data_IF_348061649159
#
_entry.id   IF_348061649159
#
_cell.length_a   1.000
_cell.length_b   1.000
_cell.length_c   1.000
_cell.angle_alpha   90.00
_cell.angle_beta   90.00
_cell.angle_gamma   90.00
#
_symmetry.space_group_name_H-M   'P 1'
#
loop_
_entity.id
_entity.type
_entity.pdbx_description
1 polymer ?
#
# COMPACT_ATOMS: atom_id res chain seq x y z
N UNK A 1 -41.40 33.44 -37.62
CA UNK A 1 -41.91 31.76 -36.51
C UNK A 1 -40.69 31.48 -36.20
N UNK A 2 -40.93 30.67 -34.64
CA UNK A 2 -40.32 30.86 -34.11
C UNK A 2 -40.17 29.31 -33.51
N UNK A 3 -39.52 28.20 -33.11
CA UNK A 3 -39.91 27.42 -32.25
C UNK A 3 -38.72 27.64 -31.02
N UNK A 4 -39.76 27.11 -29.91
CA UNK A 4 -39.03 27.25 -28.84
C UNK A 4 -38.03 26.35 -28.04
N UNK A 5 -36.91 26.28 -27.43
CA UNK A 5 -37.03 25.68 -25.87
C UNK A 5 -36.48 24.35 -25.87
N UNK A 6 -36.04 23.80 -25.46
CA UNK A 6 -36.04 22.87 -23.96
C UNK A 6 -34.63 22.27 -23.42
N UNK A 7 -34.25 23.31 -22.91
CA UNK A 7 -33.11 23.13 -21.97
C UNK A 7 -33.57 22.41 -20.86
N UNK A 8 -33.44 20.71 -20.60
CA UNK A 8 -33.47 19.93 -19.65
C UNK A 8 -32.58 20.25 -18.92
N UNK A 9 -33.38 21.21 -17.57
CA UNK A 9 -31.88 21.03 -16.37
C UNK A 9 -31.69 19.59 -16.14
N UNK A 10 -31.18 18.61 -15.84
CA UNK A 10 -30.81 17.58 -15.10
C UNK A 10 -30.54 17.85 -13.82
N UNK A 11 -31.22 17.87 -12.95
CA UNK A 11 -30.68 18.52 -11.52
C UNK A 11 -30.28 17.13 -10.97
N UNK A 12 -28.53 17.81 -10.58
CA UNK A 12 -27.90 17.25 -9.86
C UNK A 12 -28.73 16.67 -8.30
N UNK A 13 -29.07 15.05 -8.29
CA UNK A 13 -28.83 14.76 -7.49
C UNK A 13 -27.82 14.50 -6.58
N UNK A 14 -27.96 15.16 -5.53
CA UNK A 14 -27.12 15.06 -4.59
C UNK A 14 -26.96 13.91 -3.71
N UNK A 15 -25.98 12.91 -4.85
CA UNK A 15 -25.59 11.85 -4.02
C UNK A 15 -24.73 11.78 -2.81
N UNK A 16 -25.58 12.27 -1.76
CA UNK A 16 -25.32 12.36 -0.54
C UNK A 16 -24.44 11.19 -0.14
N UNK A 17 -23.04 10.83 0.39
CA UNK A 17 -22.37 9.84 0.77
C UNK A 17 -23.31 8.95 2.08
N UNK A 18 -23.59 8.19 1.73
CA UNK A 18 -24.93 6.97 2.01
C UNK A 18 -24.04 6.86 3.22
N UNK A 19 -24.76 7.05 4.16
CA UNK A 19 -24.19 7.31 5.86
C UNK A 19 -23.99 5.67 6.37
N UNK A 20 -23.87 4.57 5.89
CA UNK A 20 -23.96 3.24 6.00
C UNK A 20 -22.90 2.55 5.53
N UNK A 21 -21.48 3.59 4.81
CA UNK A 21 -20.01 2.70 4.54
C UNK A 21 -19.32 2.52 5.77
N UNK A 22 -19.46 0.82 5.91
CA UNK A 22 -18.94 0.23 7.21
C UNK A 22 -17.10 0.83 7.17
N UNK A 23 -17.20 1.28 8.78
CA UNK A 23 -15.78 1.90 8.71
C UNK A 23 -14.66 0.78 8.97
N UNK A 24 -15.06 -0.35 9.49
CA UNK A 24 -14.25 -1.51 9.42
C UNK A 24 -14.66 -2.46 9.03
N UNK A 25 -13.77 -3.84 8.22
CA UNK A 25 -13.71 -5.03 8.36
C UNK A 25 -15.38 -5.95 9.42
N UNK A 26 -14.88 -5.20 10.55
CA UNK A 26 -15.32 -6.07 11.55
C UNK A 26 -17.44 -5.82 11.83
N UNK A 27 -17.38 -4.27 11.05
CA UNK A 27 -18.84 -4.12 10.17
C UNK A 27 -19.12 -4.52 8.94
N UNK A 28 -18.43 -5.03 8.26
CA UNK A 28 -18.51 -5.75 7.05
C UNK A 28 -19.17 -7.48 7.88
N UNK A 29 -18.94 -7.90 8.78
CA UNK A 29 -18.94 -9.30 8.76
C UNK A 29 -20.42 -9.43 9.41
N UNK A 30 -21.00 -10.63 8.86
CA UNK A 30 -22.53 -10.94 9.47
C UNK A 30 -21.89 -11.96 10.35
N UNK A 31 -22.17 -11.03 11.80
CA UNK A 31 -21.84 -12.41 12.91
C UNK A 31 -22.61 -13.53 12.95
N UNK A 32 -23.76 -13.59 12.20
CA UNK A 32 -24.74 -15.04 12.02
C UNK A 32 -23.71 -16.33 11.30
N UNK A 33 -23.14 -15.60 10.49
CA UNK A 33 -22.26 -16.26 9.48
C UNK A 33 -21.27 -17.05 9.85
N UNK A 34 -20.74 -16.75 11.45
CA UNK A 34 -19.31 -17.08 12.01
C UNK A 34 -19.75 -18.41 12.99
N UNK A 35 -19.01 -19.77 13.04
CA UNK A 35 -19.45 -20.37 14.42
C UNK A 35 -18.60 -20.38 15.18
N UNK A 36 -17.48 -19.80 15.41
CA UNK A 36 -16.51 -19.69 15.56
C UNK A 36 -16.84 -18.39 17.21
N UNK A 37 -17.34 -18.91 18.58
CA UNK A 37 -17.38 -17.84 19.16
C UNK A 37 -16.01 -16.60 19.78
N UNK A 38 -15.11 -17.22 20.07
CA UNK A 38 -14.04 -16.33 20.06
C UNK A 38 -13.75 -15.31 19.55
N UNK A 39 -13.97 -15.29 17.96
CA UNK A 39 -13.81 -14.46 16.76
C UNK A 39 -15.27 -13.39 16.71
N UNK A 40 -15.99 -13.66 17.33
CA UNK A 40 -17.44 -13.38 17.79
C UNK A 40 -17.47 -12.29 18.25
N UNK A 41 -16.62 -12.73 19.57
CA UNK A 41 -16.52 -11.54 20.89
C UNK A 41 -15.58 -10.46 20.22
N UNK A 42 -14.42 -11.08 19.77
CA UNK A 42 -13.47 -10.16 18.98
C UNK A 42 -14.19 -9.25 17.99
N UNK A 43 -14.93 -9.23 17.28
CA UNK A 43 -15.32 -8.48 16.28
C UNK A 43 -16.45 -7.24 17.00
N UNK A 44 -17.35 -8.29 17.67
CA UNK A 44 -17.92 -7.62 19.06
C UNK A 44 -16.99 -6.05 19.73
N UNK A 45 -16.14 -6.89 20.38
CA UNK A 45 -15.05 -5.96 20.83
C UNK A 45 -14.50 -4.35 19.61
N UNK A 46 -14.23 -4.75 18.49
CA UNK A 46 -13.96 -4.33 17.45
C UNK A 46 -14.55 -2.79 17.37
N UNK A 47 -16.13 -3.77 16.93
CA UNK A 47 -17.29 -2.28 16.50
C UNK A 47 -17.12 -1.23 18.05
N UNK A 48 -16.61 -1.53 18.93
CA UNK A 48 -16.76 -0.71 20.33
C UNK A 48 -15.59 0.32 20.18
N UNK A 49 -14.55 0.26 19.59
CA UNK A 49 -13.43 1.00 19.69
C UNK A 49 -13.45 1.87 19.31
N UNK A 50 -12.77 3.11 19.94
CA UNK A 50 -12.69 4.53 19.35
C UNK A 50 -11.84 4.59 18.12
N UNK A 51 -12.54 5.60 16.62
CA UNK A 51 -12.37 5.65 15.54
C UNK A 51 -11.36 6.77 15.95
N UNK A 52 -10.01 7.15 15.03
CA UNK A 52 -9.29 7.82 15.15
C UNK A 52 -9.33 8.38 13.15
N UNK A 53 -9.54 9.73 13.16
CA UNK A 53 -9.58 9.93 11.35
C UNK A 53 -7.66 10.88 11.31
N UNK A 54 -7.57 10.63 10.56
CA UNK A 54 -6.50 10.89 10.22
C UNK A 54 -6.67 11.71 8.19
N UNK A 55 -5.77 12.33 7.59
CA UNK A 55 -5.99 12.69 5.89
C UNK A 55 -4.48 12.38 5.57
N UNK A 56 -5.15 11.18 4.81
CA UNK A 56 -3.68 10.64 3.88
C UNK A 56 -3.12 12.02 3.24
N UNK A 57 -1.81 12.69 3.32
CA UNK A 57 -1.36 14.05 3.10
C UNK A 57 0.24 13.35 2.21
N UNK A 58 0.28 11.52 1.73
CA UNK A 58 1.06 10.95 1.24
C UNK A 58 1.54 11.27 0.03
N UNK A 59 2.79 11.18 -0.70
CA UNK A 59 3.02 10.72 -2.13
C UNK A 59 4.60 9.39 -1.87
N UNK A 60 4.03 8.31 -2.91
CA UNK A 60 4.81 7.03 -3.13
C UNK A 60 5.91 7.43 -4.35
N UNK A 61 6.87 8.00 -4.09
CA UNK A 61 7.64 7.82 -5.01
C UNK A 61 8.03 6.33 -5.77
N UNK A 62 8.16 5.91 -6.60
CA UNK A 62 8.88 4.71 -7.33
C UNK A 62 10.38 4.81 -8.05
N UNK A 63 11.08 5.00 -6.58
CA UNK A 63 12.33 5.48 -6.85
C UNK A 63 13.58 4.78 -7.98
N UNK A 64 13.29 3.39 -8.02
CA UNK A 64 14.26 1.97 -9.26
C UNK A 64 12.99 0.79 -9.22
N UNK A 65 13.31 0.57 -10.35
CA UNK A 65 13.14 -0.37 -10.83
C UNK A 65 13.37 -1.67 -10.59
N UNK A 66 14.90 -1.82 -10.38
CA UNK A 66 15.22 -3.20 -10.09
C UNK A 66 15.02 -3.88 -8.56
N UNK A 67 15.06 -4.71 -8.22
CA UNK A 67 14.68 -5.81 -7.26
C UNK A 67 15.08 -6.84 -7.32
N UNK A 68 15.78 -7.59 -6.34
CA UNK A 68 16.15 -9.03 -6.37
C UNK A 68 15.50 -10.03 -6.31
N UNK A 69 13.92 -9.83 -5.68
CA UNK A 69 12.75 -10.84 -5.17
C UNK A 69 12.25 -10.98 -7.03
N UNK A 70 11.50 -11.88 -7.15
CA UNK A 70 10.43 -12.03 -8.33
C UNK A 70 9.16 -13.00 -8.00
N UNK A 71 8.71 -12.27 -6.89
CA UNK A 71 7.00 -12.53 -6.36
C UNK A 71 6.26 -12.35 -6.82
N UNK A 72 5.46 -13.50 -6.66
CA UNK A 72 4.27 -13.70 -7.42
C UNK A 72 3.01 -13.28 -7.39
N UNK A 73 2.95 -12.61 -6.20
CA UNK A 73 2.09 -11.54 -6.51
C UNK A 73 2.08 -10.11 -5.89
N UNK A 74 3.50 -9.94 -6.84
CA UNK A 74 4.22 -8.26 -6.84
C UNK A 74 2.94 -7.12 -7.07
N UNK A 75 2.85 -6.31 -6.46
CA UNK A 75 1.82 -5.10 -7.13
C UNK A 75 2.48 -4.16 -7.76
N UNK A 76 3.51 -4.21 -8.25
CA UNK A 76 4.03 -3.37 -9.17
C UNK A 76 4.08 -2.14 -9.34
N UNK A 77 5.03 -1.84 -7.94
CA UNK A 77 5.16 -0.41 -8.07
C UNK A 77 6.67 -0.33 -8.73
N UNK A 78 7.46 -1.05 -9.43
CA UNK A 78 9.16 -0.91 -9.42
C UNK A 78 9.43 -1.28 -11.08
N UNK A 79 8.46 -2.87 -10.68
CA UNK A 79 9.10 -4.07 -12.06
C UNK A 79 7.84 -4.47 -12.85
N UNK A 80 7.85 -4.91 -14.11
CA UNK A 80 7.06 -5.29 -14.87
C UNK A 80 6.33 -6.29 -14.28
N UNK A 81 5.30 -6.03 -13.80
CA UNK A 81 4.54 -7.17 -13.53
C UNK A 81 3.66 -7.57 -14.44
N UNK A 82 3.79 -9.01 -14.58
CA UNK A 82 2.34 -9.33 -15.64
C UNK A 82 0.81 -9.13 -15.23
N UNK A 83 0.59 -7.96 -15.90
CA UNK A 83 -1.09 -7.99 -15.53
C UNK A 83 -1.91 -8.99 -16.23
N UNK A 84 -3.07 -9.59 -15.54
CA UNK A 84 -3.55 -10.67 -16.21
C UNK A 84 -4.97 -9.93 -17.36
N UNK A 85 -3.97 -8.99 -17.82
CA UNK A 85 -4.98 -8.55 -18.77
C UNK A 85 -4.21 -7.11 -20.16
N UNK A 86 -4.15 -7.28 -21.09
CA UNK A 86 -3.39 -6.77 -22.01
C UNK A 86 -3.57 -5.29 -22.09
N UNK A 87 -2.85 -4.19 -22.48
CA UNK A 87 -3.37 -3.20 -22.75
C UNK A 87 -4.01 -3.11 -23.78
N UNK A 88 -4.59 -3.15 -24.83
CA UNK A 88 -5.15 -3.27 -25.87
C UNK A 88 -6.51 -4.17 -25.97
N UNK A 89 -6.76 -4.50 -25.30
CA UNK A 89 -7.77 -5.59 -25.17
C UNK A 89 -8.72 -5.52 -24.03
N UNK A 90 -7.96 -5.41 -22.75
CA UNK A 90 -8.81 -5.99 -21.70
C UNK A 90 -9.04 -7.48 -21.14
N UNK A 91 -8.50 -8.07 -21.80
CA UNK A 91 -8.49 -9.42 -21.95
C UNK A 91 -7.70 -10.08 -21.08
N UNK A 92 -7.92 -11.10 -20.62
CA UNK A 92 -6.92 -11.93 -19.06
C UNK A 92 -6.09 -12.15 -20.59
N UNK A 93 -4.70 -12.07 -20.31
CA UNK A 93 -3.61 -12.50 -21.31
C UNK A 93 -3.13 -14.14 -20.79
N UNK A 94 -4.09 -15.37 -21.65
CA UNK A 94 -3.72 -16.92 -21.44
C UNK A 94 -2.35 -17.49 -21.30
N UNK A 95 -1.15 -16.39 -21.22
CA UNK A 95 0.20 -17.23 -20.99
C UNK A 95 0.40 -16.36 -19.70
N UNK A 96 -0.45 -15.89 -18.85
CA UNK A 96 0.26 -15.31 -17.88
C UNK A 96 -0.77 -15.27 -16.45
N UNK A 97 0.00 -16.10 -15.45
CA UNK A 97 -0.30 -16.92 -14.11
C UNK A 97 -0.30 -15.83 -13.06
N UNK A 98 -0.50 -14.32 -13.60
CA UNK A 98 0.19 -13.37 -12.10
C UNK A 98 1.85 -13.82 -12.26
N UNK A 99 2.27 -12.00 -11.07
CA UNK A 99 3.40 -12.53 -10.97
C UNK A 99 4.55 -11.45 -11.41
N UNK A 100 5.86 -11.32 -10.73
CA UNK A 100 6.38 -10.16 -11.25
C UNK A 100 7.50 -11.64 -12.19
N UNK A 101 7.52 -10.68 -13.20
CA UNK A 101 8.39 -11.29 -14.09
C UNK A 101 9.99 -10.92 -14.00
N UNK A 102 10.97 -11.62 -14.60
CA UNK A 102 12.24 -11.15 -14.29
C UNK A 102 12.97 -10.10 -15.23
N UNK A 103 13.37 -8.86 -14.18
CA UNK A 103 13.96 -8.33 -14.93
C UNK A 103 14.80 -8.63 -16.17
N UNK A 104 14.88 -9.24 -16.45
CA UNK A 104 15.47 -10.14 -18.24
C UNK A 104 14.86 -9.63 -19.27
N UNK A 105 13.02 -9.88 -18.53
CA UNK A 105 12.86 -10.28 -19.74
C UNK A 105 11.94 -8.75 -20.36
N UNK A 106 12.18 -8.81 -21.56
CA UNK A 106 12.21 -7.03 -21.90
C UNK A 106 10.55 -6.89 -22.50
N UNK A 107 9.64 -7.36 -22.18
CA UNK A 107 8.55 -7.13 -22.22
C UNK A 107 7.15 -8.19 -22.06
N UNK A 108 6.69 -8.02 -21.15
CA UNK A 108 5.16 -8.38 -20.60
C UNK A 108 4.11 -8.11 -20.75
N UNK A 109 3.80 -7.07 -21.40
CA UNK A 109 2.50 -6.49 -21.67
C UNK A 109 2.29 -5.77 -20.69
N UNK A 110 2.59 -5.13 -19.67
CA UNK A 110 2.60 -4.90 -18.41
C UNK A 110 2.40 -3.09 -18.70
N UNK A 111 1.63 -2.66 -18.03
CA UNK A 111 1.48 -1.34 -17.66
C UNK A 111 2.41 -0.90 -16.73
N UNK A 112 3.16 -0.17 -16.97
CA UNK A 112 4.50 0.29 -15.80
C UNK A 112 5.39 1.69 -16.82
N UNK A 113 5.86 2.59 -16.26
CA UNK A 113 6.63 3.14 -16.31
C UNK A 113 7.91 3.37 -15.60
N UNK A 114 8.82 3.01 -16.89
CA UNK A 114 10.44 2.26 -16.26
C UNK A 114 11.30 3.75 -16.62
N UNK A 115 12.00 3.87 -14.84
CA UNK A 115 12.74 5.10 -14.57
C UNK A 115 12.87 4.96 -13.49
N UNK A 116 14.31 5.05 -13.27
CA UNK A 116 15.21 5.85 -11.86
C UNK A 116 15.40 7.22 -11.62
N UNK A 117 14.64 7.20 -10.53
CA UNK A 117 14.74 8.85 -10.33
C UNK A 117 16.17 8.84 -9.74
N UNK A 118 16.85 10.05 -9.95
CA UNK A 118 17.78 10.86 -9.41
C UNK A 118 17.89 12.25 -8.45
N UNK A 119 18.65 11.94 -7.46
CA UNK A 119 18.39 13.16 -6.61
C UNK A 119 19.08 14.18 -7.13
N UNK A 120 18.50 14.96 -7.90
CA UNK A 120 18.76 15.94 -8.72
C UNK A 120 17.10 17.04 -9.11
N UNK A 121 17.76 18.50 -8.97
CA UNK A 121 16.87 19.75 -9.30
C UNK A 121 15.34 19.04 -9.64
N UNK A 122 15.13 18.33 -10.41
CA UNK A 122 13.63 17.87 -11.10
C UNK A 122 13.41 17.01 -10.17
N UNK A 123 13.25 16.07 -9.58
CA UNK A 123 13.12 15.45 -8.44
C UNK A 123 12.43 16.27 -6.96
N UNK A 124 13.79 17.22 -6.60
CA UNK A 124 13.33 18.33 -5.74
C UNK A 124 12.05 19.48 -6.32
N UNK A 125 11.93 19.64 -7.59
CA UNK A 125 11.00 20.37 -7.97
C UNK A 125 9.52 19.30 -8.35
N UNK A 126 9.38 18.12 -8.77
CA UNK A 126 8.45 17.83 -8.42
C UNK A 126 7.84 17.06 -7.40
N UNK A 127 8.78 17.18 -6.22
CA UNK A 127 8.11 17.47 -4.92
C UNK A 127 7.61 18.52 -4.29
N UNK A 128 7.95 19.67 -4.72
CA UNK A 128 7.70 20.62 -4.53
C UNK A 128 6.69 21.33 -4.91
N UNK A 129 6.49 21.23 -6.56
CA UNK A 129 5.10 21.18 -6.69
C UNK A 129 3.41 20.26 -6.56
N UNK A 130 3.94 18.86 -6.00
CA UNK A 130 3.43 18.23 -5.67
C UNK A 130 2.70 18.76 -4.01
N UNK A 131 3.67 18.87 -3.47
CA UNK A 131 3.62 19.22 -1.80
C UNK A 131 2.31 20.89 -2.07
N UNK A 132 2.86 21.54 -3.03
CA UNK A 132 1.98 22.46 -3.96
C UNK A 132 0.38 22.67 -4.04
N UNK A 133 0.30 21.64 -4.72
CA UNK A 133 -0.95 21.02 -5.37
C UNK A 133 -1.86 20.58 -4.51
N UNK A 134 -1.16 19.37 -3.94
CA UNK A 134 -2.03 17.98 -2.97
C UNK A 134 -1.39 18.64 -1.27
N UNK A 135 -0.92 19.52 -0.97
CA UNK A 135 -0.45 19.88 0.14
C UNK A 135 0.14 18.30 1.43
N UNK A 136 0.84 17.33 0.26
CA UNK A 136 1.77 16.12 1.24
C UNK A 136 2.36 16.77 1.72
N UNK A 137 2.73 15.95 3.04
CA UNK A 137 3.62 15.74 4.14
C UNK A 137 4.32 14.38 4.52
N UNK A 138 4.08 13.90 3.72
CA UNK A 138 4.60 12.61 3.85
C UNK A 138 5.29 11.91 2.21
N UNK A 139 6.42 11.51 2.22
CA UNK A 139 7.07 10.30 1.40
C UNK A 139 7.13 9.04 1.63
N UNK A 140 6.35 8.02 0.94
CA UNK A 140 6.78 6.92 1.04
C UNK A 140 7.46 5.91 0.16
N UNK A 141 9.27 6.27 -0.17
CA UNK A 141 10.00 5.61 -0.78
C UNK A 141 9.69 4.08 -1.05
N UNK A 142 9.22 3.77 -2.69
CA UNK A 142 9.08 2.29 -2.93
C UNK A 142 9.98 1.96 -4.43
N UNK A 143 9.45 1.27 -5.06
CA UNK A 143 10.38 0.49 -6.22
C UNK A 143 9.94 -0.47 -6.31
N UNK A 144 11.31 -0.94 -7.41
CA UNK A 144 11.52 -2.64 -7.43
C UNK A 144 11.88 -2.66 -5.58
N UNK A 145 12.91 -2.50 -5.48
CA UNK A 145 13.58 -2.62 -3.89
C UNK A 145 14.40 -1.39 -3.60
N UNK A 146 14.04 -0.08 -3.24
CA UNK A 146 14.52 0.89 -2.86
C UNK A 146 16.10 1.08 -2.59
N UNK A 147 16.68 0.02 -1.25
CA UNK A 147 17.77 0.02 -0.80
C UNK A 147 18.88 -0.64 -2.27
N UNK A 148 18.52 -1.19 -3.34
CA UNK A 148 19.12 -1.16 -4.25
C UNK A 148 19.68 -0.14 -4.84
N UNK A 149 19.23 1.25 -5.06
CA UNK A 149 18.96 2.41 -5.80
C UNK A 149 20.48 2.99 -4.97
N UNK A 150 21.59 3.32 -5.93
CA UNK A 150 22.67 3.69 -5.13
C UNK A 150 22.94 4.76 -4.72
N UNK A 151 22.07 5.71 -5.16
CA UNK A 151 22.27 7.07 -4.51
C UNK A 151 21.07 7.70 -3.42
N UNK A 152 20.35 6.05 -2.63
CA UNK A 152 19.40 6.35 -1.95
C UNK A 152 19.37 7.39 -0.59
N UNK A 153 20.21 7.57 0.00
CA UNK A 153 20.62 8.73 1.00
C UNK A 153 20.60 10.26 1.07
N UNK A 154 20.57 10.29 -0.68
CA UNK A 154 20.77 11.78 -1.70
C UNK A 154 19.40 11.77 -1.66
N UNK A 155 18.19 10.89 -2.12
CA UNK A 155 17.01 10.97 -2.08
C UNK A 155 16.47 11.24 -0.97
N UNK A 156 16.43 10.59 0.01
CA UNK A 156 16.06 10.73 1.32
C UNK A 156 16.68 12.21 1.77
N UNK A 157 17.56 12.80 1.57
CA UNK A 157 17.67 14.11 1.97
C UNK A 157 17.43 14.97 1.37
N UNK A 158 17.40 14.91 -0.51
CA UNK A 158 16.32 15.61 -0.56
C UNK A 158 14.91 16.09 -0.36
N UNK A 159 14.38 14.71 -0.24
CA UNK A 159 13.08 14.66 0.36
C UNK A 159 12.50 15.11 1.80
N UNK A 160 13.76 15.06 2.64
CA UNK A 160 13.47 15.78 4.24
C UNK A 160 13.99 17.26 4.26
N UNK A 161 14.65 17.74 3.19
CA UNK A 161 15.19 18.88 2.72
C UNK A 161 13.84 20.39 2.81
N UNK A 162 12.75 19.20 1.63
CA UNK A 162 11.37 20.11 2.01
C UNK A 162 10.26 19.83 2.54
N UNK A 163 10.97 19.11 4.50
CA UNK A 163 10.42 19.55 5.22
C UNK A 163 9.04 18.35 5.07
N UNK A 164 9.41 16.79 4.31
CA UNK A 164 8.73 16.20 4.21
C UNK A 164 9.18 14.72 5.17
N UNK A 165 8.10 13.94 5.81
CA UNK A 165 8.58 13.10 6.67
C UNK A 165 8.69 11.73 6.02
N UNK A 166 9.90 11.57 5.84
CA UNK A 166 10.67 10.41 4.75
C UNK A 166 10.36 9.15 5.28
N UNK A 167 9.67 7.88 4.56
CA UNK A 167 9.25 6.63 4.69
C UNK A 167 9.87 5.44 3.42
N UNK A 168 9.74 4.23 4.17
CA UNK A 168 9.90 3.36 2.85
C UNK A 168 9.42 1.90 3.42
N UNK A 169 9.09 1.56 2.25
CA UNK A 169 9.11 0.05 1.89
C UNK A 169 10.01 -0.48 1.34
N UNK A 170 10.78 -1.34 2.14
CA UNK A 170 11.91 -2.73 1.53
C UNK A 170 11.32 -4.20 2.03
N UNK A 171 12.07 -4.97 1.14
CA UNK A 171 12.35 -5.91 1.52
C UNK A 171 13.49 -6.00 2.14
N UNK A 172 14.43 -5.31 2.43
CA UNK A 172 15.52 -5.73 3.57
C UNK A 172 16.87 -6.49 2.37
N UNK A 173 16.46 -6.04 0.98
CA UNK A 173 17.71 -7.34 0.66
C UNK A 173 18.92 -6.54 0.61
N UNK A 174 19.24 -5.30 0.44
CA UNK A 174 20.77 -4.33 0.48
C UNK A 174 20.57 -3.05 1.50
N UNK A 175 19.83 -3.56 2.89
CA UNK A 175 19.28 -2.36 3.83
C UNK A 175 20.79 -1.96 4.71
N UNK A 176 21.34 -3.25 5.13
CA UNK A 176 22.58 -3.26 5.72
C UNK A 176 23.42 -2.32 5.45
N UNK A 177 24.10 -1.82 4.00
CA UNK A 177 24.79 -0.77 3.69
C UNK A 177 24.38 0.69 3.55
N UNK A 178 22.96 0.59 3.52
CA UNK A 178 22.39 2.06 3.30
C UNK A 178 21.85 2.89 4.47
N UNK A 179 21.35 1.74 5.13
CA UNK A 179 20.17 2.58 6.35
C UNK A 179 21.00 3.33 7.23
N UNK A 180 21.70 2.98 7.59
CA UNK A 180 22.65 4.16 8.41
C UNK A 180 22.67 5.39 8.00
N UNK A 181 22.95 5.40 7.09
CA UNK A 181 23.08 7.10 5.57
C UNK A 181 21.54 7.34 5.45
N UNK A 182 20.85 6.24 5.04
CA UNK A 182 19.38 6.77 5.11
C UNK A 182 18.79 7.22 6.77
N UNK A 183 18.81 7.00 7.37
CA UNK A 183 18.98 7.74 9.21
C UNK A 183 19.44 8.67 9.10
N UNK A 184 20.46 8.91 8.84
CA UNK A 184 21.40 10.31 8.87
C UNK A 184 21.01 11.56 8.15
N UNK A 185 20.18 11.13 7.03
CA UNK A 185 19.81 11.64 5.72
C UNK A 185 18.42 12.38 6.10
N UNK A 186 17.54 11.87 7.28
CA UNK A 186 16.12 11.94 8.23
C UNK A 186 15.40 10.83 7.51
N UNK A 187 15.41 9.76 7.12
CA UNK A 187 14.94 8.68 7.01
C UNK A 187 14.25 8.48 8.25
N UNK A 188 12.73 8.44 8.23
CA UNK A 188 12.19 8.21 9.62
C UNK A 188 11.53 6.90 10.03
N UNK A 189 11.33 6.36 9.26
CA UNK A 189 10.45 5.15 9.50
C UNK A 189 10.84 3.77 7.95
N UNK A 190 11.20 2.65 8.22
CA UNK A 190 10.66 1.44 7.53
C UNK A 190 9.97 0.45 7.88
N UNK A 191 9.35 0.33 6.68
CA UNK A 191 8.15 -0.62 6.56
C UNK A 191 8.51 -1.84 5.99
N UNK A 192 9.14 -2.87 6.66
CA UNK A 192 9.92 -4.00 5.92
C UNK A 192 8.65 -5.30 5.53
N UNK A 193 8.62 -5.73 4.00
CA UNK A 193 8.01 -7.02 3.78
C UNK A 193 8.41 -8.11 3.97
N UNK A 194 7.71 -8.57 5.04
CA UNK A 194 7.85 -10.23 5.18
C UNK A 194 7.15 -10.98 4.18
N UNK A 195 7.98 -11.41 3.40
CA UNK A 195 7.40 -12.67 2.57
C UNK A 195 7.22 -14.10 2.90
N UNK A 196 8.05 -14.36 3.57
CA UNK A 196 8.74 -15.54 4.27
C UNK A 196 9.31 -15.75 5.73
N UNK A 197 9.44 -16.47 6.24
CA UNK A 197 10.69 -16.70 8.02
C UNK A 197 11.34 -17.53 7.75
N UNK A 198 10.96 -18.61 6.62
CA UNK A 198 11.94 -19.88 6.58
C UNK A 198 12.28 -19.57 5.17
N UNK A 199 13.30 -20.67 4.43
CA UNK A 199 14.33 -20.35 3.31
C UNK A 199 12.97 -20.92 2.82
N UNK A 200 12.33 -21.92 2.39
CA UNK A 200 11.35 -22.62 1.78
C UNK A 200 10.19 -21.70 1.80
N UNK A 201 9.54 -21.10 2.76
CA UNK A 201 8.17 -20.31 2.70
C UNK A 201 8.94 -19.17 1.56
N UNK A 202 9.79 -18.56 1.86
CA UNK A 202 10.12 -17.53 0.86
C UNK A 202 10.80 -17.61 -0.06
N UNK A 203 11.14 -18.76 -0.48
CA UNK A 203 11.39 -19.26 -1.99
C UNK A 203 10.20 -19.72 -2.67
N UNK A 204 9.13 -20.55 -1.91
CA UNK A 204 7.75 -20.41 -2.62
C UNK A 204 7.05 -19.41 -3.10
N UNK A 205 7.35 -17.96 -2.61
CA UNK A 205 6.34 -16.79 -2.90
C UNK A 205 7.22 -15.98 -3.96
N UNK A 206 8.51 -16.92 -4.76
CA UNK A 206 9.16 -16.39 -5.52
C UNK A 206 8.47 -16.93 -7.16
N UNK A 207 8.57 -16.65 -8.33
CA UNK A 207 8.52 -17.09 -9.50
C UNK A 207 8.75 -18.52 -9.50
N UNK A 208 8.58 -19.52 -10.06
CA UNK A 208 8.57 -20.99 -9.92
C UNK A 208 10.13 -20.90 -10.33
N UNK A 209 10.52 -20.45 -11.34
CA UNK A 209 12.05 -20.40 -12.05
C UNK A 209 13.55 -20.37 -11.16
N UNK A 210 12.74 -19.41 -9.99
CA UNK A 210 13.78 -18.75 -9.18
C UNK A 210 13.36 -19.32 -7.56
N UNK A 211 12.55 -20.46 -6.99
CA UNK A 211 12.08 -21.27 -6.18
C UNK A 211 13.23 -22.13 -5.36
N UNK A 212 14.24 -20.95 -5.18
CA UNK A 212 15.76 -21.73 -4.19
C UNK A 212 15.60 -21.05 -2.59
N UNK A 213 15.64 -22.39 -2.24
CA UNK A 213 15.59 -22.43 -0.84
C UNK A 213 17.26 -21.61 -0.02
N UNK A 214 17.93 -21.91 -0.83
CA UNK A 214 19.82 -21.35 -0.47
C UNK A 214 19.58 -20.07 -1.00
N UNK A 215 19.06 -19.42 -1.82
CA UNK A 215 19.23 -18.50 -2.43
C UNK A 215 17.72 -17.28 -1.38
N UNK A 216 16.76 -18.16 -0.76
CA UNK A 216 16.31 -17.48 -0.18
C UNK A 216 16.83 -17.43 1.40
N UNK A 217 17.69 -17.99 1.79
CA UNK A 217 18.40 -17.88 3.17
C UNK A 217 19.21 -16.69 3.36
N UNK A 218 19.87 -16.50 1.97
CA UNK A 218 20.68 -15.35 2.19
C UNK A 218 19.62 -14.41 1.78
N UNK A 219 18.61 -14.65 1.18
CA UNK A 219 17.65 -12.99 1.38
C UNK A 219 17.58 -13.15 3.12
N UNK A 220 16.85 -13.73 3.46
CA UNK A 220 16.32 -13.55 4.64
C UNK A 220 17.48 -13.44 5.80
N UNK A 221 18.78 -13.54 5.98
CA UNK A 221 19.96 -13.11 6.73
C UNK A 221 20.09 -11.55 6.38
N UNK A 222 19.93 -11.20 4.96
CA UNK A 222 20.39 -9.94 4.58
C UNK A 222 18.69 -8.87 5.59
N UNK A 223 17.53 -9.35 5.23
CA UNK A 223 16.62 -8.90 5.77
C UNK A 223 16.89 -8.68 7.22
N UNK A 224 17.28 -9.87 7.84
CA UNK A 224 17.44 -9.69 9.13
C UNK A 224 18.41 -8.87 9.74
N UNK A 225 19.96 -8.92 9.14
CA UNK A 225 20.51 -7.12 9.00
C UNK A 225 20.03 -6.04 8.99
N UNK A 226 18.70 -5.84 7.89
CA UNK A 226 18.44 -4.51 7.23
C UNK A 226 17.75 -4.30 8.98
N UNK A 227 16.79 -5.12 9.02
CA UNK A 227 16.16 -4.87 10.55
C UNK A 227 16.56 -4.55 11.42
N UNK A 228 17.84 -5.40 12.07
CA UNK A 228 18.39 -4.91 13.06
C UNK A 228 19.09 -2.99 12.64
N UNK A 229 19.80 -3.25 11.75
CA UNK A 229 20.73 -1.80 11.14
C UNK A 229 19.41 -0.51 11.91
N UNK A 230 18.46 -1.05 10.88
CA UNK A 230 17.01 0.25 11.46
C UNK A 230 16.88 0.43 12.48
N UNK A 231 16.84 -0.57 13.65
CA UNK A 231 16.72 -0.95 15.20
C UNK A 231 18.23 -0.10 15.75
N UNK A 232 19.27 -0.32 15.32
CA UNK A 232 20.63 0.56 16.35
C UNK A 232 20.28 1.57 15.56
N UNK A 233 19.62 2.30 14.44
CA UNK A 233 19.85 3.56 14.09
C UNK A 233 18.46 4.40 14.63
N UNK A 234 17.84 3.69 15.11
CA UNK A 234 16.52 4.72 15.96
C UNK A 234 15.19 4.45 14.94
N UNK A 235 15.19 4.09 13.95
CA UNK A 235 14.36 4.31 13.18
C UNK A 235 13.20 3.42 13.67
N UNK A 236 11.81 4.08 12.80
CA UNK A 236 10.61 3.04 13.58
C UNK A 236 10.39 2.11 12.79
N UNK A 237 10.61 0.78 13.00
CA UNK A 237 10.07 -0.38 11.99
C UNK A 237 8.83 -1.03 11.95
N UNK A 238 7.92 -1.36 10.90
CA UNK A 238 6.79 -2.28 10.90
C UNK A 238 7.58 -3.39 9.87
N UNK A 239 6.47 -4.05 10.63
CA UNK A 239 6.62 -5.65 9.65
C UNK A 239 5.93 -6.10 8.79
N UNK A 240 5.45 -5.63 7.34
CA UNK A 240 4.25 -6.18 6.59
C UNK A 240 4.21 -7.69 6.57
N UNK A 241 3.22 -8.69 6.74
CA UNK A 241 2.81 -9.97 6.57
C UNK A 241 1.55 -10.20 5.96
N UNK A 242 1.53 -10.64 5.19
CA UNK A 242 -0.07 -10.76 4.19
C UNK A 242 -0.14 -12.49 4.99
N UNK A 243 -1.47 -12.51 5.71
CA UNK A 243 -1.86 -13.80 6.05
C UNK A 243 -3.12 -14.02 4.94
N UNK A 244 -2.82 -14.69 4.06
CA UNK A 244 -3.91 -14.94 3.44
C UNK A 244 -4.49 -16.89 3.86
N UNK A 245 -3.83 -17.19 5.31
CA UNK A 245 -4.76 -18.59 6.13
C UNK A 245 -3.96 -18.53 7.36
N UNK A 246 -4.48 -19.41 8.34
CA UNK A 246 -3.72 -19.52 10.16
C UNK A 246 -2.62 -19.93 9.42
N UNK A 247 -2.28 -20.95 8.56
CA UNK A 247 -0.59 -21.31 8.44
C UNK A 247 0.24 -20.10 8.28
N UNK A 248 -0.23 -18.93 8.22
CA UNK A 248 0.79 -18.10 8.25
C UNK A 248 0.72 -17.32 9.64
N UNK A 249 0.38 -17.87 10.57
CA UNK A 249 0.31 -17.39 12.11
C UNK A 249 1.73 -17.71 12.46
N UNK A 250 2.59 -18.76 12.21
CA UNK A 250 4.05 -18.96 12.64
C UNK A 250 4.90 -17.69 11.98
N UNK A 251 4.52 -17.02 11.07
CA UNK A 251 5.49 -15.82 10.54
C UNK A 251 5.26 -14.84 11.62
N UNK A 252 4.35 -14.69 12.07
CA UNK A 252 3.90 -13.34 13.17
C UNK A 252 4.83 -14.24 14.32
N UNK A 253 4.02 -14.94 14.79
CA UNK A 253 4.59 -15.61 16.03
C UNK A 253 6.41 -15.51 15.85
N UNK A 254 6.99 -16.14 14.95
CA UNK A 254 8.57 -15.96 14.71
C UNK A 254 9.30 -14.80 14.44
N UNK A 255 8.57 -13.92 13.80
CA UNK A 255 8.79 -12.33 14.10
C UNK A 255 8.75 -11.68 15.56
N UNK A 256 7.36 -11.75 16.15
CA UNK A 256 7.49 -11.58 17.48
C UNK A 256 8.64 -12.44 18.44
N UNK A 257 8.61 -13.34 18.20
CA UNK A 257 9.73 -13.81 19.40
C UNK A 257 11.59 -13.44 18.87
N UNK A 258 11.50 -13.03 17.77
CA UNK A 258 12.92 -12.53 17.60
C UNK A 258 13.18 -11.13 18.14
N UNK A 259 11.97 -10.13 17.95
CA UNK A 259 11.91 -8.70 18.06
C UNK A 259 11.16 -8.14 18.96
N UNK A 260 10.13 -8.84 19.32
CA UNK A 260 9.07 -8.42 20.53
C UNK A 260 8.63 -6.77 19.98
N UNK A 261 8.71 -5.95 20.87
CA UNK A 261 8.10 -4.87 20.97
C UNK A 261 8.72 -4.00 20.45
N UNK A 262 9.95 -4.14 19.41
CA UNK A 262 11.04 -3.31 18.74
C UNK A 262 10.47 -2.89 17.56
N UNK A 263 9.34 -4.16 17.09
CA UNK A 263 8.83 -4.28 15.56
C UNK A 263 7.74 -4.10 16.15
N UNK A 264 7.00 -3.23 15.02
CA UNK A 264 5.62 -3.13 14.75
C UNK A 264 4.65 -4.22 13.87
N UNK A 265 4.32 -5.09 14.22
CA UNK A 265 3.49 -6.30 13.04
C UNK A 265 2.56 -5.16 12.65
N UNK A 266 2.27 -5.52 11.14
CA UNK A 266 0.93 -5.04 10.36
C UNK A 266 0.91 -6.39 9.91
N UNK A 267 -0.55 -6.79 9.76
CA UNK A 267 -1.22 -8.13 9.42
C UNK A 267 -1.97 -7.29 8.41
N UNK A 268 -1.81 -7.60 7.19
CA UNK A 268 -2.81 -7.71 5.61
C UNK A 268 -3.65 -8.48 5.28
N UNK A 269 -4.79 -8.23 4.41
CA UNK A 269 -5.25 -9.53 4.16
C UNK A 269 -4.68 -9.62 2.98
N UNK A 270 -5.39 -10.73 2.31
CA UNK A 270 -5.07 -11.06 1.47
C UNK A 270 -6.22 -11.04 -0.12
N UNK A 271 -6.04 -9.87 -1.14
CA UNK A 271 -7.24 -9.24 -1.81
C UNK A 271 -7.65 -10.67 -2.50
N UNK A 272 -6.84 -11.67 -3.06
CA UNK A 272 -7.49 -12.65 -3.96
C UNK A 272 -8.38 -13.32 -2.87
N UNK A 273 -8.19 -13.40 -1.68
CA UNK A 273 -9.02 -14.30 -0.93
C UNK A 273 -9.44 -13.42 0.15
N UNK A 274 -10.23 -12.98 0.11
CA UNK A 274 -10.83 -11.47 1.21
C UNK A 274 -11.35 -12.51 2.58
N UNK A 275 -12.21 -13.00 2.37
CA UNK A 275 -12.96 -13.89 3.88
C UNK A 275 -12.49 -14.27 3.91
N UNK A 276 -11.92 -15.76 3.46
CA UNK A 276 -10.86 -16.48 4.33
C UNK A 276 -9.60 -16.10 5.06
N UNK A 277 -9.12 -14.97 4.42
CA UNK A 277 -8.08 -14.30 5.20
C UNK A 277 -8.15 -13.09 5.78
N UNK A 278 -9.32 -12.79 6.08
CA UNK A 278 -10.02 -12.05 7.30
C UNK A 278 -10.33 -12.78 8.58
N UNK A 279 -10.51 -14.05 8.28
CA UNK A 279 -11.17 -14.76 9.25
C UNK A 279 -10.26 -15.41 9.85
N UNK A 280 -8.96 -15.65 8.80
CA UNK A 280 -7.73 -16.30 9.45
C UNK A 280 -7.10 -15.72 10.39
N UNK A 281 -7.03 -13.72 10.17
CA UNK A 281 -6.56 -12.78 10.77
C UNK A 281 -7.06 -12.64 12.16
N UNK A 282 -9.03 -13.00 11.91
CA UNK A 282 -9.55 -12.71 13.56
C UNK A 282 -9.44 -13.93 14.28
N UNK A 283 -9.28 -15.28 13.93
CA UNK A 283 -8.61 -16.50 14.58
C UNK A 283 -7.68 -16.16 15.08
N UNK A 284 -6.75 -15.89 14.57
CA UNK A 284 -5.36 -15.86 15.08
C UNK A 284 -4.86 -14.72 16.43
N UNK A 285 -5.48 -13.18 15.94
CA UNK A 285 -5.73 -12.42 16.61
C UNK A 285 -6.51 -13.28 18.36
N UNK A 286 -7.58 -13.68 18.25
CA UNK A 286 -8.41 -14.52 19.20
C UNK A 286 -7.48 -15.19 20.04
N UNK A 287 -6.98 -16.24 19.36
CA UNK A 287 -5.48 -17.29 19.83
C UNK A 287 -4.78 -16.65 20.67
N UNK A 288 -4.06 -15.15 20.53
CA UNK A 288 -3.16 -14.80 21.11
C UNK A 288 -3.99 -13.83 22.02
N UNK A 289 -4.91 -13.94 22.68
CA UNK A 289 -6.01 -13.21 23.18
C UNK A 289 -5.84 -11.33 23.46
N UNK A 290 -4.96 -10.91 21.67
CA UNK A 290 -5.36 -9.96 21.29
C UNK A 290 -6.28 -8.68 21.44
N UNK A 291 -6.39 -7.41 22.14
CA UNK A 291 -7.75 -6.70 22.51
C UNK A 291 -7.60 -5.89 21.67
N UNK A 292 -9.00 -5.40 20.76
CA UNK A 292 -8.83 -4.21 19.98
C UNK A 292 -8.52 -3.06 20.76
N UNK A 293 -7.84 -1.66 20.32
CA UNK A 293 -7.46 -0.45 21.10
C UNK A 293 -8.14 0.44 20.09
N UNK A 294 -7.90 1.02 19.10
CA UNK A 294 -8.34 1.92 18.50
C UNK A 294 -8.16 1.35 16.67
N UNK A 295 -9.62 2.12 16.09
CA UNK A 295 -9.71 2.27 14.12
C UNK A 295 -8.86 3.28 14.05
N UNK A 296 -8.00 3.20 13.37
CA UNK A 296 -7.45 4.78 12.64
C UNK A 296 -7.91 4.37 10.56
N UNK A 297 -8.87 5.86 10.62
CA UNK A 297 -8.93 6.02 9.25
C UNK A 297 -8.00 6.93 8.25
N UNK A 298 -7.61 6.55 7.84
CA UNK A 298 -6.84 7.29 6.96
C UNK A 298 -7.82 8.00 5.67
N UNK A 299 -8.07 9.16 5.68
CA UNK A 299 -9.44 9.84 4.99
C UNK A 299 -8.73 10.12 3.37
N UNK A 300 -9.40 10.10 2.48
CA UNK A 300 -8.81 10.15 1.31
C UNK A 300 -8.18 8.76 0.34
N UNK A 301 -7.74 7.81 1.56
CA UNK A 301 -7.89 6.93 0.44
C UNK A 301 -8.13 5.31 0.88
N UNK A 302 -8.05 4.07 0.14
CA UNK A 302 -8.60 2.89 1.29
C UNK A 302 -8.18 2.44 2.35
N UNK A 303 -6.67 3.13 3.18
CA UNK A 303 -6.54 2.44 4.20
C UNK A 303 -7.48 2.62 5.35
N UNK A 304 -7.42 2.31 5.95
CA UNK A 304 -7.69 1.87 7.79
C UNK A 304 -6.81 0.86 8.64
N UNK A 305 -6.53 1.15 9.68
CA UNK A 305 -6.06 0.03 10.22
C UNK A 305 -6.82 0.25 12.18
N UNK A 306 -6.54 -1.08 12.23
CA UNK A 306 -7.07 -1.67 13.68
C UNK A 306 -5.92 -1.80 14.68
N UNK A 307 -5.53 -1.32 15.69
CA UNK A 307 -4.12 -1.58 16.83
C UNK A 307 -4.84 -2.48 17.56
N UNK A 308 -4.63 -3.60 17.75
CA UNK A 308 -4.65 -4.70 18.73
C UNK A 308 -3.13 -5.07 19.76
N UNK A 309 -3.75 -4.80 20.82
CA UNK A 309 -2.78 -5.11 21.73
C UNK A 309 -2.40 -6.35 22.46
N UNK A 310 -1.22 -6.88 22.33
CA UNK A 310 -1.51 -8.67 22.98
C UNK A 310 -1.57 -8.19 24.59
N UNK A 311 -1.58 -9.33 25.45
CA UNK A 311 -1.32 -9.90 26.63
C UNK A 311 0.42 -9.28 27.08
N UNK A 312 1.12 -9.61 26.45
CA UNK A 312 2.57 -9.16 26.48
C UNK A 312 3.24 -7.98 26.28
N UNK A 313 2.08 -7.11 25.81
CA UNK A 313 2.33 -5.74 25.48
C UNK A 313 2.92 -5.64 23.92
N UNK A 314 2.94 -6.31 22.87
CA UNK A 314 3.66 -6.30 21.57
C UNK A 314 2.23 -5.57 20.74
N UNK A 315 2.12 -4.99 20.25
CA UNK A 315 1.59 -4.34 19.15
C UNK A 315 1.26 -5.15 17.80
N UNK A 316 0.05 -5.27 17.50
CA UNK A 316 -0.35 -5.92 15.99
C UNK A 316 -1.12 -4.87 15.51
N UNK A 317 -0.82 -4.33 14.47
CA UNK A 317 -2.15 -3.81 13.84
C UNK A 317 -2.60 -4.66 12.31
N UNK A 318 -3.09 -4.60 12.28
CA UNK A 318 -4.53 -5.19 11.34
C UNK A 318 -5.02 -4.12 10.76
N UNK A 319 -4.08 -3.92 9.22
CA UNK A 319 -4.38 -3.21 8.27
C UNK A 319 -5.83 -3.86 7.13
N UNK A 320 -6.77 -2.82 7.26
CA UNK A 320 -7.84 -3.24 6.37
C UNK A 320 -7.94 -2.17 5.33
N UNK A 321 -8.05 -2.67 3.97
CA UNK A 321 -8.42 -1.79 2.97
C UNK A 321 -10.18 -2.16 2.63
N UNK A 322 -10.28 -0.75 2.76
CA UNK A 322 -11.85 -0.23 2.58
C UNK A 322 -11.80 0.20 1.21
N UNK A 323 -12.10 -0.74 0.41
CA UNK A 323 -12.33 0.34 -1.33
C UNK A 323 -13.34 1.52 -0.89
N UNK A 324 -13.06 2.22 -1.44
CA UNK A 324 -12.96 4.39 -1.43
C UNK A 324 -12.48 4.05 -2.94
N UNK A 325 -13.15 5.27 -3.81
CA UNK A 325 -13.45 5.60 -5.03
C UNK A 325 -13.24 7.36 -5.50
N UNK A 326 -12.52 7.71 -6.63
CA UNK A 326 -12.57 9.05 -6.78
C UNK A 326 -14.01 9.34 -7.41
N UNK A 327 -14.70 10.11 -7.09
CA UNK A 327 -16.42 9.91 -7.69
C UNK A 327 -16.12 9.94 -9.16
N UNK A 328 -15.89 11.51 -9.80
CA UNK A 328 -15.41 11.36 -11.09
C UNK A 328 -14.21 10.69 -12.05
N UNK A 329 -13.19 10.14 -11.53
CA UNK A 329 -12.43 9.22 -12.44
C UNK A 329 -13.15 7.76 -11.99
N UNK A 330 -13.16 7.32 -11.32
CA UNK A 330 -13.55 5.97 -11.05
C UNK A 330 -15.20 5.55 -11.43
N UNK A 331 -15.80 6.87 -11.73
CA UNK A 331 -17.36 6.56 -11.71
C UNK A 331 -17.53 5.75 -13.28
N UNK A 332 -16.99 6.45 -14.04
CA UNK A 332 -17.13 5.44 -15.50
C UNK A 332 -15.93 4.28 -15.87
N UNK A 333 -15.61 4.22 -14.43
CA UNK A 333 -14.04 3.04 -15.04
C UNK A 333 -14.47 1.81 -14.97
N UNK A 334 -14.21 0.98 -16.27
CA UNK A 334 -14.83 -0.06 -16.33
C UNK A 334 -14.43 -1.05 -15.91
N UNK A 335 -13.39 -0.87 -14.61
CA UNK A 335 -13.11 -1.69 -13.62
C UNK A 335 -13.51 -1.85 -12.21
N UNK A 336 -14.52 -0.42 -11.97
CA UNK A 336 -15.07 -0.36 -11.05
C UNK A 336 -15.66 -1.45 -11.08
N UNK A 337 -15.36 -2.17 -10.58
CA UNK A 337 -16.38 -3.90 -10.15
C UNK A 337 -15.63 -4.79 -9.04
N UNK A 338 -15.97 -5.26 -8.18
CA UNK A 338 -15.26 -6.12 -7.29
C UNK A 338 -14.75 -6.89 -7.87
N UNK A 339 -14.47 -7.37 -8.80
CA UNK A 339 -13.52 -8.69 -8.99
C UNK A 339 -11.98 -8.16 -9.77
N UNK A 340 -12.12 -7.12 -10.55
CA UNK A 340 -11.68 -6.30 -10.94
C UNK A 340 -10.39 -4.78 -9.96
N UNK A 341 -11.12 -4.12 -9.94
CA UNK A 341 -10.86 -3.45 -8.28
C UNK A 341 -11.17 -3.60 -7.06
N UNK A 342 -10.39 -4.32 -6.86
CA UNK A 342 -10.47 -4.90 -5.18
C UNK A 342 -10.26 -3.58 -4.12
N UNK A 343 -9.18 -2.50 -4.54
CA UNK A 343 -8.82 -1.19 -3.57
C UNK A 343 -9.15 -0.35 -3.60
N UNK A 344 -9.62 -0.03 -5.15
CA UNK A 344 -9.81 1.81 -5.17
C UNK A 344 -9.05 2.56 -5.44
N UNK A 345 -9.56 4.19 -4.37
CA UNK A 345 -7.73 4.69 -4.80
C UNK A 345 -7.45 4.70 -3.39
N UNK A 346 -5.80 3.95 -3.88
CA UNK A 346 -5.41 4.20 -3.05
C UNK A 346 -3.75 5.10 -2.37
N UNK A 347 -3.89 6.64 -2.79
CA UNK A 347 -3.31 7.57 -2.90
C UNK A 347 -2.37 7.66 -3.99
N UNK A 348 -1.58 8.85 -4.53
CA UNK A 348 -1.14 9.41 -5.16
C UNK A 348 0.73 8.79 -5.43
N UNK A 349 0.91 7.99 -6.61
CA UNK A 349 2.37 7.99 -6.69
C UNK A 349 3.16 9.17 -7.72
N UNK A 350 4.38 8.87 -7.44
CA UNK A 350 5.35 9.90 -8.53
C UNK A 350 6.05 8.45 -8.87
N UNK A 351 6.63 8.97 -10.29
CA UNK A 351 6.95 8.17 -11.34
C UNK A 351 8.06 9.25 -12.05
N UNK A 352 9.36 8.86 -12.68
CA UNK A 352 10.33 9.29 -13.54
C UNK A 352 10.13 8.21 -14.68
N UNK A 353 9.90 8.69 -16.04
CA UNK A 353 10.56 8.28 -16.91
C UNK A 353 12.02 7.52 -17.79
N UNK A 354 11.51 6.80 -18.94
CA UNK A 354 13.64 7.08 -19.32
C UNK A 354 14.09 8.34 -19.96
N UNK A 355 13.05 9.32 -20.12
CA UNK A 355 13.81 10.48 -20.15
C UNK A 355 13.54 11.53 -19.16
N UNK A 356 13.96 11.39 -18.14
CA UNK A 356 13.80 11.82 -16.70
C UNK A 356 12.45 12.96 -16.60
N UNK A 357 11.54 12.84 -17.22
CA UNK A 357 10.12 13.42 -16.66
C UNK A 357 9.35 12.62 -15.67
N UNK A 358 8.92 13.54 -14.61
CA UNK A 358 7.78 13.09 -13.76
C UNK A 358 6.67 13.36 -13.58
N UNK A 359 6.09 11.93 -13.18
CA UNK A 359 4.38 11.86 -13.69
C UNK A 359 3.90 11.29 -12.38
N UNK A 360 2.44 11.76 -12.04
CA UNK A 360 1.80 11.50 -11.14
C UNK A 360 0.52 10.42 -11.84
N UNK A 361 0.52 9.24 -11.11
CA UNK A 361 -0.09 8.14 -11.06
C UNK A 361 -0.97 8.09 -9.88
N UNK A 362 -2.49 7.44 -9.99
CA UNK A 362 -3.27 7.35 -9.21
C UNK A 362 -4.27 6.59 -9.11
N UNK A 363 -3.72 5.21 -10.08
CA UNK A 363 -4.17 3.64 -10.40
C UNK A 363 -3.10 2.96 -10.93
N UNK A 364 -3.20 1.69 -9.99
CA UNK A 364 -2.52 0.65 -10.99
C UNK A 364 -2.54 -0.29 -11.84
N UNK A 365 -3.89 0.16 -11.90
CA UNK A 365 -4.78 -0.79 -13.38
C UNK A 365 -4.91 0.04 -14.01
N UNK A 366 -5.02 1.57 -14.14
CA UNK A 366 -5.33 2.74 -15.18
C UNK A 366 -3.90 3.24 -15.14
N UNK A 367 -3.06 2.77 -15.65
CA UNK A 367 -1.44 3.22 -16.05
C UNK A 367 -1.45 4.32 -17.35
N UNK A 368 -2.43 4.27 -18.20
CA UNK A 368 -3.20 4.97 -18.83
C UNK A 368 -3.34 6.94 -18.49
N UNK A 369 -3.95 6.20 -16.97
CA UNK A 369 -4.35 8.22 -16.45
C UNK A 369 -3.21 8.28 -16.22
N UNK A 370 -2.19 8.15 -15.94
CA UNK A 370 -1.08 8.96 -15.33
C UNK A 370 -0.47 9.97 -16.40
N UNK A 371 -0.49 11.20 -15.71
CA UNK A 371 -0.17 12.59 -16.39
C UNK A 371 1.32 12.88 -15.89
N UNK A 372 2.06 13.46 -17.07
CA UNK A 372 2.76 14.24 -16.44
C UNK A 372 2.83 15.68 -15.58
N UNK A 373 3.89 15.89 -14.32
CA UNK A 373 3.22 16.38 -13.50
C UNK A 373 2.73 17.76 -13.95
N UNK A 374 2.74 18.54 -14.28
CA UNK A 374 2.36 20.06 -15.17
C UNK A 374 1.28 19.43 -15.39
N UNK A 375 0.85 18.70 -16.54
CA UNK A 375 -0.47 18.82 -17.05
C UNK A 375 -1.20 18.15 -15.91
N UNK A 376 -1.24 17.37 -14.61
CA UNK A 376 -1.61 17.03 -13.54
C UNK A 376 -2.01 18.47 -12.69
N UNK A 377 -1.25 18.92 -12.38
CA UNK A 377 -1.48 20.01 -11.77
C UNK A 377 -2.40 21.21 -11.82
N UNK A 378 -2.36 21.09 -13.24
CA UNK A 378 -3.59 22.26 -14.11
C UNK A 378 -4.51 21.62 -14.50
N UNK A 379 -4.96 19.96 -14.58
CA UNK A 379 -5.77 19.21 -14.45
C UNK A 379 -7.17 19.47 -13.52
N UNK A 380 -8.00 19.11 -12.99
CA UNK A 380 -9.27 18.85 -12.40
C UNK A 380 -9.18 17.96 -11.21
N UNK A 381 -8.28 16.95 -11.24
CA UNK A 381 -7.33 15.66 -10.33
C UNK A 381 -7.15 16.14 -9.20
N UNK A 382 -6.21 17.14 -8.78
CA UNK A 382 -6.11 17.42 -7.69
C UNK A 382 -7.26 18.20 -6.71
N UNK A 383 -7.98 18.75 -7.64
CA UNK A 383 -9.21 19.20 -6.62
C UNK A 383 -10.05 18.09 -6.46
N UNK A 384 -10.11 17.25 -7.42
CA UNK A 384 -11.02 15.73 -6.98
C UNK A 384 -10.70 14.96 -5.86
N UNK A 385 -9.06 15.13 -5.70
CA UNK A 385 -8.55 14.73 -4.63
C UNK A 385 -8.72 15.15 -3.34
N UNK A 386 -8.53 16.62 -3.01
CA UNK A 386 -8.52 17.15 -2.10
C UNK A 386 -9.74 17.01 -1.71
N UNK A 387 -11.32 17.24 -2.31
CA UNK A 387 -12.41 17.33 -2.56
C UNK A 387 -12.74 15.80 -1.95
N UNK A 388 -11.95 14.77 -2.07
CA UNK A 388 -12.17 13.23 -1.78
C UNK A 388 -11.72 12.95 -0.69
N UNK A 389 -10.59 13.75 0.05
CA UNK A 389 -9.96 13.65 1.52
C UNK A 389 -11.32 14.43 1.89
N UNK A 390 -11.61 15.48 2.05
CA UNK A 390 -13.23 15.70 3.00
C UNK A 390 -14.27 15.16 2.89
N UNK A 391 -14.45 14.60 1.76
CA UNK A 391 -15.85 13.67 1.65
C UNK A 391 -15.46 12.49 2.55
N UNK A 392 -14.42 11.96 2.59
CA UNK A 392 -14.16 11.06 2.81
C UNK A 392 -13.66 10.89 4.54
N UNK A 393 -13.38 11.95 5.33
CA UNK A 393 -13.97 11.96 6.75
C UNK A 393 -15.18 11.28 7.14
N UNK A 394 -15.77 10.46 8.14
CA UNK A 394 -16.53 10.20 8.89
C UNK A 394 -16.66 11.31 9.90
N UNK A 395 -18.41 11.99 9.79
CA UNK A 395 -19.05 12.57 10.04
C UNK A 395 -18.81 12.39 11.50
N UNK A 396 -18.76 13.31 12.51
CA UNK A 396 -18.83 12.81 13.91
C UNK A 396 -20.39 12.43 14.43
N UNK A 397 -21.18 12.03 13.84
CA UNK A 397 -22.61 11.54 14.20
C UNK A 397 -22.34 10.02 13.51
N UNK A 398 -21.51 9.37 12.87
CA UNK A 398 -21.17 8.09 12.58
C UNK A 398 -19.94 7.56 13.39
N UNK A 399 -19.10 8.28 14.32
CA UNK A 399 -18.69 7.92 15.52
C UNK A 399 -19.60 6.99 16.50
N UNK A 400 -18.78 5.86 17.24
CA UNK A 400 -19.97 5.01 18.31
C UNK A 400 -20.09 5.98 19.57
#
# INVERSE_FOLDING_TARGET
MRPKELIGSKSHEDHGLDSKVPLSFAEMIDLDSINDQDIKDLIIKERAIPVTISIDEGIRPKIIDSCGMTCSFCHNEGTPVASAYSKTTLLPNPRYRGGRVSIFEKTNNVNFIPGTMQPDDNFLDSLLQTKQALGIKEVHLTGGEPTLHPMLPQIVAMAARVDLDVKMTSNGENGKRQIAECASAGLSKINFSIFGTTPEELAMTQHERYQNPALAARKLDALHESINEALIHGLKVDANIVMSSLAHADRVARILDRYGEKVTIRIQNDLNNQRESRLAIYKFLAMVNAEPEELRIDAGTADAKVRYRMPTGEVIIFKQIRKTMLPETCGDCTLNNPTDCKEGYYGTRLYVDTNGKYKIGICLLRMDLTQDIDDFINSTLPGEILQHRERTKPTQTALP
#
